data_IF_517251542466
#
_entry.id   IF_517251542466
#
_cell.length_a   1.000
_cell.length_b   1.000
_cell.length_c   1.000
_cell.angle_alpha   90.00
_cell.angle_beta   90.00
_cell.angle_gamma   90.00
#
_symmetry.space_group_name_H-M   'P 1'
#
loop_
_entity.id
_entity.type
_entity.pdbx_description
1 polymer ?
#
# COMPACT_ATOMS: atom_id res chain seq x y z
N UNK A 1 -20.22 29.13 9.96
CA UNK A 1 -20.10 27.57 9.56
C UNK A 1 -20.75 26.86 9.96
N UNK A 2 -21.38 25.72 9.56
CA UNK A 2 -22.84 25.00 10.65
C UNK A 2 -21.98 23.53 10.00
N UNK A 3 -22.01 23.27 8.60
CA UNK A 3 -21.08 21.83 7.91
C UNK A 3 -20.40 22.15 7.27
N UNK A 4 -19.27 21.21 7.26
CA UNK A 4 -18.47 20.59 5.87
C UNK A 4 -18.27 19.08 5.55
N UNK A 5 -18.88 18.97 4.39
CA UNK A 5 -18.72 17.61 4.55
C UNK A 5 -17.72 17.18 3.48
N UNK A 6 -16.75 16.09 3.66
CA UNK A 6 -15.87 15.66 2.87
C UNK A 6 -15.94 14.02 2.82
N UNK A 7 -15.93 13.77 1.22
CA UNK A 7 -15.66 12.83 0.90
C UNK A 7 -14.58 11.59 -0.19
N UNK A 8 -14.52 11.59 0.09
CA UNK A 8 -13.12 10.48 -0.15
C UNK A 8 -13.66 9.19 -0.53
N UNK A 9 -13.20 8.48 -1.96
CA UNK A 9 -12.72 7.40 -2.18
C UNK A 9 -11.32 6.66 -2.79
N UNK A 10 -11.20 5.52 -2.04
CA UNK A 10 -9.64 5.19 -2.14
C UNK A 10 -10.06 3.75 -2.85
N UNK A 11 -9.51 3.19 -4.13
CA UNK A 11 -9.38 2.05 -4.36
C UNK A 11 -8.15 1.42 -5.00
N UNK A 12 -7.79 0.32 -4.22
CA UNK A 12 -6.62 -0.68 -4.72
C UNK A 12 -6.91 -1.77 -5.28
N UNK A 13 -6.38 -1.23 -6.62
CA UNK A 13 -6.21 -2.56 -7.93
C UNK A 13 -5.26 -2.85 -8.35
N UNK A 14 -5.24 -4.11 -9.39
CA UNK A 14 -3.77 -4.92 -9.35
C UNK A 14 -2.94 -3.93 -10.57
N UNK A 15 -3.50 -2.93 -11.07
CA UNK A 15 -3.41 -1.76 -12.19
C UNK A 15 -2.50 -0.67 -11.55
N UNK A 16 -3.15 -0.70 -9.96
CA UNK A 16 -2.82 0.79 -9.43
C UNK A 16 -2.41 0.36 -8.03
N UNK A 17 -0.94 0.38 -7.78
CA UNK A 17 -0.28 -0.17 -6.12
C UNK A 17 0.94 -1.21 -6.84
N UNK A 18 1.19 -0.96 -7.97
CA UNK A 18 1.71 -1.21 -8.83
C UNK A 18 2.65 -2.93 -8.60
N UNK A 19 2.94 -4.34 -9.15
CA UNK A 19 2.78 -5.31 -9.07
C UNK A 19 4.58 -5.46 -8.55
N UNK A 20 4.86 -5.08 -7.38
CA UNK A 20 6.80 -4.98 -6.99
C UNK A 20 6.92 -6.08 -6.06
N UNK A 21 5.99 -7.18 -6.16
CA UNK A 21 6.18 -8.25 -5.47
C UNK A 21 5.96 -9.54 -6.55
N UNK A 22 5.89 -9.28 -7.84
CA UNK A 22 6.05 -10.40 -8.95
C UNK A 22 7.65 -10.28 -9.59
N UNK A 23 8.09 -9.28 -9.10
CA UNK A 23 10.02 -9.09 -9.68
C UNK A 23 10.93 -9.79 -8.71
N UNK A 24 10.91 -10.41 -7.55
CA UNK A 24 11.77 -11.71 -6.89
C UNK A 24 11.93 -12.74 -7.13
N UNK A 25 11.18 -13.68 -8.46
CA UNK A 25 11.60 -14.95 -8.66
C UNK A 25 11.91 -15.25 -10.04
N UNK A 26 12.41 -14.25 -10.87
CA UNK A 26 13.10 -14.95 -11.49
C UNK A 26 14.70 -15.35 -11.18
N UNK A 27 14.85 -16.32 -11.39
CA UNK A 27 16.23 -17.11 -10.83
C UNK A 27 17.54 -16.38 -11.12
N UNK A 28 18.09 -16.41 -10.38
CA UNK A 28 19.52 -16.31 -10.32
C UNK A 28 20.36 -16.75 -9.15
N UNK A 29 21.30 -17.83 -9.49
CA UNK A 29 22.08 -19.19 -8.34
C UNK A 29 22.61 -18.27 -7.66
N UNK A 30 22.99 -19.56 -6.66
CA UNK A 30 24.21 -20.13 -5.69
C UNK A 30 24.53 -18.48 -4.92
N UNK A 31 23.69 -17.85 -3.52
CA UNK A 31 24.16 -17.75 -2.33
C UNK A 31 23.38 -17.21 -1.58
N UNK A 32 23.00 -17.66 -0.38
CA UNK A 32 22.83 -16.81 0.79
C UNK A 32 22.89 -15.69 0.87
N UNK A 33 22.65 -14.51 1.55
CA UNK A 33 21.06 -14.52 2.44
C UNK A 33 20.17 -13.47 2.13
N UNK A 34 18.94 -13.06 1.85
CA UNK A 34 18.42 -12.28 2.74
C UNK A 34 17.10 -12.69 3.57
N UNK A 35 16.71 -12.68 4.46
CA UNK A 35 15.29 -13.25 5.12
C UNK A 35 14.16 -12.51 3.89
N UNK A 36 13.26 -13.41 2.94
CA UNK A 36 12.50 -12.92 2.35
C UNK A 36 11.89 -12.43 3.62
N UNK A 37 11.57 -10.74 3.55
CA UNK A 37 10.91 -10.17 4.73
C UNK A 37 9.36 -10.37 4.03
N UNK A 38 8.53 -11.27 4.43
CA UNK A 38 7.21 -11.54 4.30
C UNK A 38 6.47 -10.58 4.69
N UNK A 39 5.82 -9.70 4.01
CA UNK A 39 4.96 -8.46 3.52
C UNK A 39 3.31 -8.92 3.48
N UNK A 40 2.49 -8.89 4.76
CA UNK A 40 1.35 -9.83 4.78
C UNK A 40 0.03 -8.67 5.04
N UNK A 41 -0.99 -8.51 4.81
CA UNK A 41 -1.90 -7.17 4.57
C UNK A 41 -3.25 -7.86 4.72
N UNK A 42 -2.99 -9.29 6.25
CA UNK A 42 -3.97 -9.72 6.57
C UNK A 42 -4.98 -9.25 7.42
N UNK A 43 -4.70 -7.81 7.73
CA UNK A 43 -5.68 -7.80 8.88
C UNK A 43 -5.84 -6.26 9.31
N UNK A 44 -6.08 -5.52 9.88
CA UNK A 44 -6.25 -3.98 9.89
C UNK A 44 -4.83 -3.30 9.56
N UNK A 45 -4.60 -2.00 8.87
CA UNK A 45 -3.72 -1.82 7.93
C UNK A 45 -3.80 -0.07 8.16
N UNK A 46 -3.01 0.61 8.48
CA UNK A 46 -3.15 2.20 8.20
C UNK A 46 -2.24 2.31 7.06
N UNK A 47 -2.69 3.16 5.91
CA UNK A 47 -2.28 3.48 4.65
C UNK A 47 -2.26 4.89 4.38
N UNK A 48 -1.21 5.89 3.53
CA UNK A 48 -1.36 6.87 3.48
C UNK A 48 -0.60 7.02 1.73
N UNK A 49 -1.16 8.19 1.15
CA UNK A 49 -1.03 8.50 -0.41
C UNK A 49 -0.20 9.35 -0.10
N UNK A 50 1.17 9.85 -0.13
CA UNK A 50 2.07 10.96 0.03
C UNK A 50 2.63 11.33 -1.02
N UNK A 51 2.71 12.63 -1.49
CA UNK A 51 3.01 13.56 -2.42
C UNK A 51 5.04 13.17 -1.63
N UNK A 52 6.10 12.18 -2.57
CA UNK A 52 7.24 11.90 -1.99
C UNK A 52 7.90 13.13 -1.97
N UNK A 53 7.73 14.01 -3.09
CA UNK A 53 8.49 15.70 -3.00
C UNK A 53 8.64 16.52 -1.89
N UNK A 54 7.93 16.50 -1.25
CA UNK A 54 6.86 17.34 -0.41
C UNK A 54 7.06 16.46 1.15
N UNK A 55 6.40 15.35 1.40
CA UNK A 55 6.39 14.44 2.22
C UNK A 55 4.64 15.00 2.74
N UNK A 56 4.39 15.60 1.97
CA UNK A 56 2.64 15.82 2.46
C UNK A 56 1.84 14.66 1.99
N UNK A 57 0.89 14.22 3.45
CA UNK A 57 -0.03 13.54 3.10
C UNK A 57 -1.10 13.93 2.06
N UNK A 58 -1.69 13.51 1.26
CA UNK A 58 -2.69 13.73 0.09
C UNK A 58 -4.34 12.61 0.50
N UNK A 59 -3.56 11.33 1.22
CA UNK A 59 -4.52 10.82 1.78
C UNK A 59 -4.41 10.26 3.28
N UNK A 60 -4.83 9.79 3.96
CA UNK A 60 -4.64 9.21 5.22
C UNK A 60 -6.05 8.18 5.66
N UNK A 61 -5.86 6.99 5.92
CA UNK A 61 -6.91 5.82 6.16
C UNK A 61 -6.49 4.84 7.14
N UNK A 62 -7.66 4.40 7.52
CA UNK A 62 -6.83 2.77 8.05
C UNK A 62 -8.12 1.82 6.81
N UNK A 63 -7.35 0.62 6.50
CA UNK A 63 -8.21 -0.43 6.02
C UNK A 63 -8.57 -1.65 6.95
N UNK A 64 -10.06 -0.94 7.18
CA UNK A 64 -9.91 -2.45 8.16
C UNK A 64 -10.99 -3.59 7.78
N UNK A 65 -11.48 -3.48 7.15
CA UNK A 65 -12.12 -4.83 6.41
C UNK A 65 -12.08 -4.42 4.60
N UNK A 66 -11.37 -4.72 3.28
CA UNK A 66 -10.64 -5.30 2.21
C UNK A 66 -12.02 -5.16 1.44
N UNK A 67 -12.84 -6.70 1.93
CA UNK A 67 -14.11 -7.00 1.57
C UNK A 67 -15.31 -6.11 1.17
N UNK A 68 -15.50 -5.22 1.75
CA UNK A 68 -16.76 -3.56 1.60
C UNK A 68 -16.32 -3.09 0.73
#
# INVERSE_FOLDING_TARGET
ISEIKHKTFCRVDELGTEAAAVTSVEVSLTSMPFSDVQLVFDRPFIYAIVDTTTGVPLFLGIMENPAE
#
